data_IF_347873017015
#
_entry.id   IF_347873017015
#
_cell.length_a   1.000
_cell.length_b   1.000
_cell.length_c   1.000
_cell.angle_alpha   90.00
_cell.angle_beta   90.00
_cell.angle_gamma   90.00
#
_symmetry.space_group_name_H-M   'P 1'
#
loop_
_entity.id
_entity.type
_entity.pdbx_description
1 polymer ?
#
# COMPACT_ATOMS: atom_id res chain seq x y z
N UNK A 1 7.91 -1.73 -24.27
CA UNK A 1 6.76 -0.61 -23.84
C UNK A 1 5.53 -1.32 -23.53
N UNK A 2 5.73 -2.47 -22.42
CA UNK A 2 4.82 -3.41 -21.68
C UNK A 2 5.21 -3.66 -20.42
N UNK A 3 6.69 -3.77 -20.02
CA UNK A 3 6.94 -4.13 -19.25
C UNK A 3 6.76 -3.33 -17.16
N UNK A 4 6.72 -1.84 -17.52
CA UNK A 4 6.99 -1.14 -16.59
C UNK A 4 5.15 -0.86 -15.90
N UNK A 5 3.87 -1.08 -16.48
CA UNK A 5 3.07 -1.16 -15.95
C UNK A 5 2.79 -2.64 -15.32
N UNK A 6 3.16 -3.60 -15.75
CA UNK A 6 3.21 -4.80 -14.94
C UNK A 6 4.18 -4.72 -13.58
N UNK A 7 4.77 -4.15 -13.68
CA UNK A 7 5.93 -3.56 -12.56
C UNK A 7 5.27 -2.91 -11.27
N UNK A 8 4.71 -1.27 -11.96
CA UNK A 8 3.91 -0.66 -10.82
C UNK A 8 2.98 -1.69 -9.95
N UNK A 9 1.76 -2.26 -11.17
CA UNK A 9 0.98 -3.08 -11.17
C UNK A 9 1.70 -4.31 -9.70
N UNK A 10 2.63 -5.16 -10.17
CA UNK A 10 3.00 -5.57 -9.00
C UNK A 10 3.69 -5.30 -7.14
N UNK A 11 4.18 -4.56 -7.63
CA UNK A 11 4.88 -3.45 -6.53
C UNK A 11 3.65 -2.90 -5.64
N UNK A 12 2.44 -2.53 -5.91
CA UNK A 12 1.16 -2.07 -5.72
C UNK A 12 0.30 -3.24 -5.04
N UNK A 13 0.38 -4.34 -5.49
CA UNK A 13 -0.17 -5.96 -4.62
C UNK A 13 1.15 -5.95 -3.68
N UNK A 14 1.93 -5.87 -3.68
CA UNK A 14 3.29 -6.51 -2.44
C UNK A 14 3.20 -5.25 -1.65
N UNK A 15 2.48 -4.04 -1.37
CA UNK A 15 2.31 -3.11 -0.63
C UNK A 15 0.77 -3.48 -0.08
N UNK A 16 -0.01 -3.90 -0.90
CA UNK A 16 -1.20 -3.91 -0.01
C UNK A 16 -1.05 -5.26 0.29
N UNK A 17 -0.54 -6.24 0.31
CA UNK A 17 -0.56 -7.87 0.54
C UNK A 17 0.23 -7.24 2.16
N UNK A 18 1.46 -6.78 1.83
CA UNK A 18 1.84 -6.49 3.39
C UNK A 18 1.15 -5.67 4.37
N UNK A 19 0.14 -4.71 3.87
CA UNK A 19 -0.70 -4.11 4.70
C UNK A 19 -1.77 -4.95 5.38
N UNK A 20 -2.04 -5.79 4.67
CA UNK A 20 -2.84 -6.94 4.98
C UNK A 20 -2.67 -7.88 5.82
N UNK A 21 -1.97 -8.56 5.85
CA UNK A 21 -0.75 -9.30 6.59
C UNK A 21 -0.50 -8.49 8.07
N UNK A 22 -0.26 -6.96 7.94
CA UNK A 22 -0.16 -6.91 9.36
C UNK A 22 -0.98 -6.23 9.90
N UNK A 23 -2.42 -5.91 9.30
CA UNK A 23 -3.36 -6.37 10.25
C UNK A 23 -3.99 -7.47 10.36
N UNK A 24 -3.79 -8.41 9.77
CA UNK A 24 -4.29 -10.30 10.48
C UNK A 24 -3.01 -10.25 11.91
N UNK A 25 -1.65 -10.07 11.74
CA UNK A 25 -1.06 -10.00 12.61
C UNK A 25 -1.44 -9.50 14.10
N UNK A 26 -1.75 -8.06 13.59
CA UNK A 26 -2.26 -7.52 14.68
C UNK A 26 -3.47 -7.37 15.50
N UNK A 27 -4.23 -8.45 14.80
CA UNK A 27 -5.65 -8.67 15.72
C UNK A 27 -6.51 -7.73 14.70
N UNK A 28 -6.38 -6.85 13.80
CA UNK A 28 -7.32 -5.77 13.46
C UNK A 28 -7.94 -6.20 12.56
N UNK A 29 -9.18 -5.36 12.02
CA UNK A 29 -9.72 -5.91 10.68
C UNK A 29 -9.46 -5.70 9.70
N UNK A 30 -9.55 -5.99 8.43
CA UNK A 30 -9.22 -6.19 7.23
C UNK A 30 -9.86 -5.26 6.59
N UNK A 31 -9.92 -4.02 6.89
CA UNK A 31 -10.96 -2.97 5.97
C UNK A 31 -10.13 -1.83 5.64
N UNK A 32 -10.97 -1.42 4.30
CA UNK A 32 -10.41 -0.04 4.15
C UNK A 32 -9.61 0.90 5.01
N UNK A 33 -10.71 1.44 5.47
CA UNK A 33 -10.02 2.68 6.63
C UNK A 33 -8.85 2.01 7.41
N UNK A 34 -8.84 0.43 7.53
CA UNK A 34 -7.59 0.43 8.47
C UNK A 34 -6.44 0.17 7.35
N UNK A 35 -6.64 -0.33 6.41
CA UNK A 35 -5.53 -0.10 5.25
C UNK A 35 -5.04 0.93 5.17
N UNK A 36 -5.76 2.08 4.95
CA UNK A 36 -5.92 3.19 4.87
C UNK A 36 -4.98 4.23 5.90
N UNK A 37 -5.61 4.12 7.19
CA UNK A 37 -4.79 4.51 8.18
C UNK A 37 -3.15 4.12 8.64
N UNK A 38 -2.97 2.64 8.37
CA UNK A 38 -1.69 1.98 8.07
C UNK A 38 -0.90 2.56 7.19
N UNK A 39 -1.38 2.99 5.84
CA UNK A 39 -0.66 3.33 5.03
C UNK A 39 -0.36 4.64 5.38
N UNK A 40 -1.08 5.71 5.71
CA UNK A 40 -1.27 6.73 5.83
C UNK A 40 0.16 6.86 6.62
N UNK A 41 0.39 5.99 8.13
CA UNK A 41 1.05 5.81 8.97
C UNK A 41 2.80 5.33 8.41
N UNK A 42 3.01 4.63 7.46
CA UNK A 42 3.52 4.67 6.48
C UNK A 42 4.60 5.84 5.43
N UNK A 43 3.71 6.30 4.81
CA UNK A 43 3.59 7.72 4.26
C UNK A 43 4.76 8.95 4.99
N UNK A 44 4.04 8.82 6.39
CA UNK A 44 4.32 9.69 7.37
C UNK A 44 6.19 9.26 7.81
N UNK A 45 6.45 8.53 7.67
CA UNK A 45 7.68 7.67 7.85
C UNK A 45 8.73 7.77 6.81
N UNK A 46 8.33 7.85 5.70
CA UNK A 46 9.34 7.43 4.16
C UNK A 46 9.28 8.68 3.39
N UNK A 47 10.58 9.30 3.57
CA UNK A 47 10.48 10.30 2.34
C UNK A 47 10.99 9.79 1.11
N UNK A 48 10.88 8.62 0.52
CA UNK A 48 11.19 7.42 -0.41
C UNK A 48 10.15 8.33 -1.88
N UNK A 49 10.53 8.84 -2.51
CA UNK A 49 9.84 9.55 -4.43
C UNK A 49 8.82 8.07 -4.36
N UNK A 50 9.83 7.08 -4.74
CA UNK A 50 9.07 5.84 -5.41
C UNK A 50 8.19 5.34 -4.76
N UNK A 51 8.21 5.24 -3.56
CA UNK A 51 6.90 4.25 -2.18
C UNK A 51 6.17 5.57 -2.30
N UNK A 52 6.44 7.09 -2.41
CA UNK A 52 4.86 7.80 -2.23
C UNK A 52 4.42 7.87 -3.35
N UNK A 53 4.39 7.75 -4.35
CA UNK A 53 4.08 7.35 -5.49
C UNK A 53 3.41 5.95 -5.75
N UNK A 54 4.11 4.75 -5.01
CA UNK A 54 3.25 3.71 -4.75
C UNK A 54 2.24 3.92 -3.85
N UNK A 55 2.30 4.22 -3.00
CA UNK A 55 1.31 4.67 -1.51
C UNK A 55 0.40 5.49 -2.17
N UNK A 56 0.73 6.58 -3.41
CA UNK A 56 -0.23 7.30 -3.71
C UNK A 56 -1.55 6.33 -4.60
N UNK A 57 -0.69 5.09 -5.33
CA UNK A 57 -1.31 4.16 -6.14
C UNK A 57 -2.41 3.39 -5.39
N UNK A 58 -1.95 2.79 -4.74
CA UNK A 58 -2.34 1.68 -3.20
C UNK A 58 -3.74 2.66 -2.44
N UNK A 59 -3.59 3.93 -2.21
CA UNK A 59 -5.11 4.82 -1.56
C UNK A 59 -5.90 4.72 -2.41
N UNK A 60 -5.60 5.30 -4.28
CA UNK A 60 -6.51 4.79 -5.27
C UNK A 60 -7.37 3.80 -5.24
N UNK A 61 -6.48 2.54 -5.05
CA UNK A 61 -7.32 1.16 -4.78
C UNK A 61 -8.44 0.72 -3.59
N UNK A 62 -8.28 1.20 -2.41
CA UNK A 62 -8.39 0.86 -1.59
C UNK A 62 -10.12 1.92 -1.11
N UNK A 63 -10.16 3.07 -1.89
CA UNK A 63 -11.29 4.56 -2.07
C UNK A 63 -10.71 5.60 -0.54
#
# INVERSE_FOLDING_TARGET
MGDEKFTECEEVHKVLGRLVVVLIKSERPVTADNIRLLLHSYMSLNDDAHLAKLYGMVKKVVG
#
